data_IF_518843847779
#
_entry.id   IF_518843847779
#
_cell.length_a   1.000
_cell.length_b   1.000
_cell.length_c   1.000
_cell.angle_alpha   90.00
_cell.angle_beta   90.00
_cell.angle_gamma   90.00
#
_symmetry.space_group_name_H-M   'P 1'
#
loop_
_entity.id
_entity.type
_entity.pdbx_description
1 polymer ?
#
# COMPACT_ATOMS: atom_id res chain seq x y z
N UNK A 1 -12.79 14.46 14.74
CA UNK A 1 -11.65 16.06 14.88
C UNK A 1 -13.53 16.82 15.55
N UNK A 2 -13.08 18.10 16.47
CA UNK A 2 -13.89 19.21 16.30
C UNK A 2 -14.42 20.22 15.00
N UNK A 3 -14.10 19.59 13.89
CA UNK A 3 -14.61 20.47 12.55
C UNK A 3 -15.78 19.10 11.94
N UNK A 4 -16.10 17.94 12.25
CA UNK A 4 -16.77 17.15 12.26
C UNK A 4 -16.48 15.96 10.93
N UNK A 5 -14.83 16.31 10.63
CA UNK A 5 -14.19 15.34 10.42
C UNK A 5 -13.80 14.02 11.11
N UNK A 6 -13.06 13.03 10.42
CA UNK A 6 -12.46 11.88 11.28
C UNK A 6 -11.36 12.11 10.49
N UNK A 7 -9.94 11.21 11.78
CA UNK A 7 -9.10 11.62 11.10
C UNK A 7 -8.85 9.78 10.78
N UNK A 8 -8.03 9.19 9.74
CA UNK A 8 -7.91 8.13 9.84
C UNK A 8 -6.27 7.58 9.96
N UNK A 9 -6.10 6.84 10.21
CA UNK A 9 -4.48 6.43 10.44
C UNK A 9 -4.11 4.75 10.23
N UNK A 10 -3.67 4.35 9.34
CA UNK A 10 -3.28 3.17 9.50
C UNK A 10 -1.56 3.05 9.30
N UNK A 11 -1.27 1.90 10.01
CA UNK A 11 0.16 1.41 9.59
C UNK A 11 0.57 -0.02 8.99
N UNK A 12 1.57 -0.16 8.00
CA UNK A 12 1.84 -1.47 7.67
C UNK A 12 3.27 -1.40 7.53
N UNK A 13 3.98 -2.70 7.99
CA UNK A 13 5.42 -2.68 7.27
C UNK A 13 5.62 -4.08 6.35
N UNK A 14 6.05 -4.04 5.39
CA UNK A 14 6.17 -5.45 4.80
C UNK A 14 7.70 -5.74 4.83
N UNK A 15 8.15 -7.35 4.86
CA UNK A 15 9.44 -7.43 4.52
C UNK A 15 9.74 -7.86 3.00
N UNK A 16 10.63 -7.18 2.39
CA UNK A 16 11.45 -7.98 0.69
C UNK A 16 10.55 -8.63 0.37
N UNK A 17 10.03 -9.43 -0.96
CA UNK A 17 10.00 -10.69 -1.34
C UNK A 17 9.85 -10.26 -2.67
N UNK A 18 10.56 -9.30 -3.51
CA UNK A 18 11.27 -9.12 -4.60
C UNK A 18 13.08 -8.69 -3.88
N UNK A 19 14.07 -8.67 -5.16
CA UNK A 19 15.08 -8.23 -5.12
C UNK A 19 15.36 -6.73 -5.73
N UNK A 20 14.62 -6.17 -6.39
CA UNK A 20 14.58 -4.76 -6.55
C UNK A 20 13.95 -3.67 -5.61
N UNK A 21 14.64 -3.12 -4.39
CA UNK A 21 14.38 -2.16 -3.62
C UNK A 21 13.80 -0.96 -3.87
N UNK A 22 13.39 -0.97 -5.26
CA UNK A 22 12.50 0.12 -5.60
C UNK A 22 10.90 -0.31 -6.41
N UNK A 23 11.32 -1.49 -7.02
CA UNK A 23 9.55 -2.30 -7.23
C UNK A 23 9.47 -2.52 -5.92
N UNK A 24 9.91 -3.23 -4.67
CA UNK A 24 9.24 -2.98 -3.56
C UNK A 24 8.40 -2.17 -2.63
N UNK A 25 9.72 -1.21 -2.52
CA UNK A 25 8.82 -0.03 -2.22
C UNK A 25 7.71 0.81 -2.75
N UNK A 26 7.62 0.35 -3.90
CA UNK A 26 6.70 0.86 -4.81
C UNK A 26 5.10 0.29 -4.73
N UNK A 27 5.21 -1.29 -4.49
CA UNK A 27 3.83 -2.25 -3.98
C UNK A 27 3.98 -2.66 -2.61
N UNK A 28 4.82 -2.13 -1.65
CA UNK A 28 4.59 -1.64 -0.33
C UNK A 28 4.15 -0.70 -0.12
N UNK A 29 4.05 0.89 -0.53
CA UNK A 29 4.14 2.14 -0.50
C UNK A 29 1.82 2.18 -1.02
N UNK A 30 2.02 1.55 -2.31
CA UNK A 30 0.34 1.17 -2.93
C UNK A 30 -0.40 0.53 -1.79
N UNK A 31 0.74 -0.88 -1.43
CA UNK A 31 -0.36 -1.57 -0.14
C UNK A 31 -0.65 -0.67 0.88
N UNK A 32 0.14 0.37 1.76
CA UNK A 32 -0.22 1.11 2.91
C UNK A 32 -0.94 1.95 2.37
N UNK A 33 -1.08 2.50 1.51
CA UNK A 33 -2.54 3.37 1.00
C UNK A 33 -3.82 3.22 0.72
N UNK A 34 -4.16 1.59 0.83
CA UNK A 34 -5.09 0.56 0.49
C UNK A 34 -6.11 1.00 1.42
N UNK A 35 -5.35 0.93 2.87
CA UNK A 35 -6.35 1.01 4.45
C UNK A 35 -7.10 2.31 3.71
N UNK A 36 -6.82 3.08 3.65
CA UNK A 36 -7.33 4.72 3.26
C UNK A 36 -8.23 4.44 2.27
N UNK A 37 -8.17 4.04 1.82
CA UNK A 37 -8.85 3.85 0.34
C UNK A 37 -10.07 2.96 0.61
N UNK A 38 -9.60 1.88 1.17
CA UNK A 38 -10.85 1.16 1.93
C UNK A 38 -11.82 1.93 2.41
N UNK A 39 -11.46 2.74 3.50
CA UNK A 39 -12.10 3.20 4.22
C UNK A 39 -12.79 4.70 3.78
N UNK A 40 -12.83 4.37 2.00
CA UNK A 40 -13.47 5.90 1.65
C UNK A 40 -13.08 7.47 1.74
N UNK A 41 -11.68 7.39 1.87
CA UNK A 41 -10.87 8.52 1.99
C UNK A 41 -9.18 8.40 0.59
N UNK A 42 -8.67 9.81 1.11
CA UNK A 42 -7.91 9.80 0.37
C UNK A 42 -6.49 10.04 1.25
N UNK A 43 -5.20 9.38 1.00
CA UNK A 43 -3.81 9.72 2.32
C UNK A 43 -3.85 11.10 1.79
N UNK A 44 -3.36 11.84 2.98
CA UNK A 44 -3.03 13.17 2.80
C UNK A 44 -1.68 13.15 3.40
N UNK A 45 -1.05 12.90 4.22
CA UNK A 45 0.34 12.64 4.34
C UNK A 45 0.89 11.01 5.45
N UNK A 46 2.12 11.00 4.86
CA UNK A 46 2.81 9.80 5.23
C UNK A 46 4.34 9.71 6.39
N UNK A 47 4.46 8.78 7.13
CA UNK A 47 5.84 8.82 7.83
C UNK A 47 6.27 7.56 7.08
N UNK A 48 7.37 7.47 6.91
CA UNK A 48 8.14 6.31 6.27
C UNK A 48 9.24 5.45 7.24
N UNK A 49 9.05 4.14 7.58
CA UNK A 49 9.45 3.39 8.35
C UNK A 49 9.91 2.17 7.75
N UNK A 50 11.60 2.36 8.20
CA UNK A 50 12.78 1.47 6.87
C UNK A 50 13.30 0.58 7.73
N UNK A 51 13.72 -0.48 7.66
CA UNK A 51 14.86 -1.55 7.79
C UNK A 51 15.64 -2.13 7.27
N UNK A 52 16.73 -1.82 6.91
CA UNK A 52 17.87 -1.72 6.28
C UNK A 52 19.09 -2.71 6.92
N UNK A 53 19.01 -3.96 6.20
CA UNK A 53 20.43 -5.25 6.25
C UNK A 53 21.86 -4.32 6.50
N UNK A 54 22.33 -4.92 7.87
CA UNK A 54 23.48 -4.26 7.70
C UNK A 54 24.67 -4.87 6.66
N UNK A 55 25.40 -3.93 5.56
CA UNK A 55 26.13 -3.83 4.67
C UNK A 55 26.97 -2.57 4.56
N UNK A 56 27.85 -2.77 3.56
CA UNK A 56 28.68 -1.88 3.31
C UNK A 56 27.97 -0.42 3.08
N UNK A 57 28.92 0.79 3.75
CA UNK A 57 28.03 2.26 3.69
C UNK A 57 27.68 2.43 2.11
N UNK A 58 28.14 1.80 1.33
CA UNK A 58 28.04 2.53 -0.36
C UNK A 58 26.54 1.64 -0.51
N UNK A 59 26.42 0.21 -0.11
CA UNK A 59 25.56 -0.30 -0.89
C UNK A 59 24.20 -0.09 0.41
N UNK A 60 24.14 0.22 1.21
CA UNK A 60 23.21 1.02 2.05
C UNK A 60 22.55 2.12 1.88
N UNK A 61 23.58 2.69 1.62
CA UNK A 61 22.93 4.14 0.77
C UNK A 61 21.81 3.98 -0.51
N UNK A 62 22.64 2.88 -1.44
CA UNK A 62 21.78 2.64 -2.31
C UNK A 62 20.96 1.52 -2.58
N UNK A 63 20.66 0.98 -1.68
CA UNK A 63 19.26 0.34 -1.16
C UNK A 63 18.34 1.35 -0.45
N UNK A 64 18.47 2.11 0.35
CA UNK A 64 17.51 3.03 0.79
C UNK A 64 17.32 4.56 0.24
N UNK A 65 17.89 4.95 -1.27
CA UNK A 65 17.68 5.91 -2.27
C UNK A 65 16.87 4.63 -3.12
N UNK A 66 16.93 3.83 -3.45
CA UNK A 66 16.33 3.19 -4.46
C UNK A 66 14.67 3.09 -3.67
N UNK A 67 14.39 2.80 -2.51
CA UNK A 67 13.44 2.85 -1.45
C UNK A 67 12.87 3.96 -1.80
N UNK A 68 13.53 4.99 -1.02
CA UNK A 68 12.44 6.39 -0.86
C UNK A 68 12.19 6.58 -2.54
N UNK A 69 12.92 6.50 -3.52
CA UNK A 69 12.38 6.60 -4.90
C UNK A 69 11.57 6.22 -5.62
N UNK A 70 11.32 4.35 -5.51
CA UNK A 70 10.20 3.83 -5.36
C UNK A 70 9.12 4.62 -4.06
N UNK A 71 9.05 4.52 -3.11
CA UNK A 71 7.73 5.60 -2.32
C UNK A 71 7.68 6.75 -2.96
N UNK A 72 8.89 7.89 -3.04
CA UNK A 72 8.39 9.33 -3.68
C UNK A 72 7.39 9.02 -4.81
N UNK A 73 7.93 8.21 -5.97
CA UNK A 73 6.67 8.36 -7.35
C UNK A 73 5.09 7.79 -6.45
N UNK A 74 5.07 6.77 -5.93
CA UNK A 74 3.61 6.32 -5.36
C UNK A 74 3.19 7.52 -4.71
N UNK A 75 3.78 8.04 -3.27
CA UNK A 75 3.38 9.37 -2.77
C UNK A 75 2.83 10.37 -3.75
N UNK A 76 3.66 11.00 -4.32
CA UNK A 76 3.37 12.31 -5.76
C UNK A 76 2.37 11.57 -6.53
N UNK A 77 2.19 10.31 -7.33
CA UNK A 77 1.05 10.41 -7.97
C UNK A 77 -0.24 9.87 -7.11
N UNK A 78 -0.58 9.92 -5.84
CA UNK A 78 -1.47 9.67 -5.26
C UNK A 78 -1.66 10.82 -4.15
N UNK A 79 -1.00 11.95 -4.34
CA UNK A 79 -1.02 13.48 -3.89
C UNK A 79 -0.75 13.37 -2.26
N UNK A 80 0.06 12.53 -1.91
CA UNK A 80 0.42 12.06 -0.67
C UNK A 80 1.47 12.85 0.14
N UNK A 81 1.88 13.16 1.10
CA UNK A 81 2.92 13.92 1.11
C UNK A 81 3.79 13.23 2.15
N UNK A 82 5.23 13.16 2.06
CA UNK A 82 6.31 11.89 2.94
C UNK A 82 6.63 13.03 3.61
N UNK A 83 6.15 13.05 5.22
CA UNK A 83 6.29 14.31 6.09
C UNK A 83 7.81 14.06 7.08
N UNK A 84 8.34 13.11 7.16
CA UNK A 84 9.47 12.25 7.47
C UNK A 84 9.47 10.77 7.77
N UNK A 85 9.99 10.21 8.92
CA UNK A 85 10.18 8.55 8.91
C UNK A 85 11.28 8.48 10.14
N UNK A 86 11.30 7.06 10.13
CA UNK A 86 12.44 6.58 10.64
C UNK A 86 13.49 5.07 9.69
N UNK A 87 14.66 5.51 9.97
CA UNK A 87 15.20 4.64 9.31
C UNK A 87 15.90 3.50 10.40
N UNK A 88 16.55 2.72 9.84
CA UNK A 88 16.81 1.75 11.76
C UNK A 88 17.92 0.09 10.26
N UNK A 89 18.93 0.02 11.35
CA UNK A 89 19.67 -1.47 10.64
C UNK A 89 18.60 -2.68 11.27
N UNK A 90 18.46 -3.43 10.16
CA UNK A 90 17.79 -4.85 10.91
C UNK A 90 18.44 -5.82 9.81
N UNK A 91 17.57 -7.40 10.32
CA UNK A 91 17.98 -8.68 9.55
C UNK A 91 17.67 -8.31 8.19
N UNK A 92 16.99 -7.81 7.97
CA UNK A 92 16.15 -7.87 6.69
C UNK A 92 15.57 -6.50 6.11
N UNK A 93 15.31 -6.26 4.63
CA UNK A 93 14.67 -5.38 3.90
C UNK A 93 13.40 -5.30 4.39
N UNK A 94 13.13 -3.64 5.42
CA UNK A 94 11.76 -3.48 5.61
C UNK A 94 11.34 -2.30 5.07
N UNK A 95 10.32 -2.11 4.79
CA UNK A 95 10.02 -0.99 4.14
C UNK A 95 8.27 -0.64 4.61
N UNK A 96 7.60 0.21 5.17
CA UNK A 96 6.45 0.19 5.56
C UNK A 96 5.86 2.05 5.83
N UNK A 97 4.76 2.28 5.63
CA UNK A 97 4.02 4.15 5.89
C UNK A 97 3.00 3.77 6.85
N UNK A 98 3.50 4.66 8.05
CA UNK A 98 2.38 5.03 8.11
C UNK A 98 1.49 6.38 7.93
N UNK A 99 0.26 5.94 7.38
CA UNK A 99 -0.37 7.26 6.59
C UNK A 99 -1.58 7.72 6.97
N UNK A 100 -1.58 8.44 7.12
CA UNK A 100 -3.16 9.00 7.25
C UNK A 100 -4.22 10.53 6.49
N UNK A 101 -5.02 9.81 6.72
CA UNK A 101 -5.95 10.59 5.80
C UNK A 101 -7.15 10.71 6.60
N UNK A 102 -7.77 11.90 6.00
CA UNK A 102 -9.37 12.70 6.42
C UNK A 102 -10.65 12.49 5.47
N UNK A 103 -11.55 12.04 6.14
CA UNK A 103 -12.95 11.97 5.64
C UNK A 103 -14.30 12.68 6.55
N UNK A 104 -15.09 13.17 5.92
CA UNK A 104 -16.34 13.31 6.65
C UNK A 104 -16.79 11.79 6.88
N UNK A 105 -17.96 12.01 8.20
CA UNK A 105 -17.96 11.19 9.15
C UNK A 105 -19.23 10.28 8.53
N UNK A 106 -19.98 10.96 7.40
CA UNK A 106 -21.06 10.51 7.00
C UNK A 106 -20.63 9.69 5.46
N UNK A 107 -19.26 9.65 5.15
CA UNK A 107 -18.72 9.54 3.46
C UNK A 107 -17.67 8.06 3.93
N UNK A 108 -17.52 7.25 5.21
CA UNK A 108 -16.95 6.52 5.25
C UNK A 108 -17.04 4.90 5.15
N UNK A 109 -16.37 4.38 4.08
CA UNK A 109 -16.85 3.27 3.86
C UNK A 109 -16.45 2.01 5.09
N UNK A 110 -17.54 1.82 5.64
CA UNK A 110 -17.30 0.77 6.67
C UNK A 110 -17.56 -0.45 6.68
N UNK A 111 -16.83 -1.59 6.91
CA UNK A 111 -17.21 -3.05 6.89
C UNK A 111 -18.65 -3.60 7.00
N UNK A 112 -19.11 -2.84 8.05
CA UNK A 112 -20.37 -3.07 8.38
C UNK A 112 -21.47 -2.45 7.78
N UNK A 113 -21.09 -1.59 6.89
CA UNK A 113 -22.02 -1.53 5.94
C UNK A 113 -23.04 -1.89 4.77
N UNK A 114 -22.21 -3.21 4.92
CA UNK A 114 -22.90 -4.07 4.04
C UNK A 114 -23.98 -4.57 4.06
N UNK A 115 -25.22 -4.53 2.78
CA UNK A 115 -26.69 -4.93 3.06
C UNK A 115 -26.95 -6.08 1.91
N UNK A 116 -28.14 -6.61 2.87
CA UNK A 116 -28.46 -7.64 1.76
C UNK A 116 -29.11 -7.55 -0.03
N UNK A 117 -28.79 -8.05 -0.28
CA UNK A 117 -28.74 -7.88 -2.10
C UNK A 117 -27.41 -6.86 -2.35
N UNK A 118 -26.60 -6.51 -1.55
CA UNK A 118 -24.92 -6.30 -2.60
C UNK A 118 -24.61 -7.04 -3.27
N UNK A 119 -23.61 -6.68 -4.06
CA UNK A 119 -22.88 -6.96 -5.11
C UNK A 119 -21.95 -7.11 -5.00
N UNK A 120 -21.20 -7.82 -4.27
CA UNK A 120 -19.41 -8.11 -4.33
C UNK A 120 -18.81 -7.56 -5.61
N UNK A 121 -17.75 -6.66 -5.42
CA UNK A 121 -17.19 -6.46 -6.55
C UNK A 121 -15.55 -6.55 -6.08
N UNK A 122 -14.78 -7.59 -7.15
CA UNK A 122 -13.48 -7.66 -6.68
C UNK A 122 -12.75 -6.87 -7.89
N UNK A 123 -11.84 -5.72 -7.67
CA UNK A 123 -11.18 -5.04 -8.43
C UNK A 123 -9.48 -5.38 -9.18
N UNK A 124 -8.87 -6.39 -8.20
CA UNK A 124 -7.85 -6.94 -8.69
C UNK A 124 -8.59 -8.64 -8.75
N UNK A 125 -7.28 -9.21 -9.55
CA UNK A 125 -7.32 -10.32 -9.05
C UNK A 125 -6.43 -11.12 -7.64
N UNK A 126 -7.18 -12.16 -7.11
CA UNK A 126 -6.36 -12.70 -6.29
C UNK A 126 -5.67 -13.47 -6.02
N UNK A 127 -4.68 -14.33 -5.57
CA UNK A 127 -3.95 -15.02 -5.55
C UNK A 127 -2.22 -15.03 -5.54
N UNK A 128 -2.37 -13.23 -5.71
CA UNK A 128 -0.40 -12.66 -5.40
C UNK A 128 0.56 -13.67 -4.68
N UNK A 129 -0.33 -13.48 -2.97
CA UNK A 129 0.22 -14.28 -2.14
C UNK A 129 0.88 -16.18 -2.30
N UNK A 130 -0.04 -16.23 -3.28
CA UNK A 130 0.23 -17.48 -3.14
C UNK A 130 1.30 -18.04 -4.63
N UNK A 131 0.89 -17.05 -5.20
CA UNK A 131 2.25 -16.96 -6.99
C UNK A 131 3.25 -16.32 -6.48
N UNK A 132 3.72 -15.75 -5.24
CA UNK A 132 4.83 -15.25 -4.59
C UNK A 132 5.52 -16.32 -3.89
N UNK A 133 4.65 -17.39 -2.77
CA UNK A 133 5.04 -18.04 -2.24
C UNK A 133 5.37 -19.62 -3.34
N UNK A 134 4.98 -19.79 -4.20
CA UNK A 134 5.27 -20.65 -5.64
C UNK A 134 6.62 -20.24 -6.01
N UNK A 135 6.40 -18.72 -6.36
CA UNK A 135 8.11 -18.26 -6.99
C UNK A 135 9.17 -18.54 -5.94
N UNK A 136 8.95 -18.72 -4.52
CA UNK A 136 10.44 -18.61 -3.14
C UNK A 136 10.38 -20.34 -3.49
N UNK A 137 10.11 -20.95 -4.16
CA UNK A 137 9.71 -22.42 -4.62
C UNK A 137 10.19 -22.74 -5.92
N UNK A 138 10.73 -21.79 -6.68
CA UNK A 138 10.78 -22.17 -8.17
C UNK A 138 9.81 -23.15 -8.96
N UNK A 139 8.42 -22.82 -8.37
CA UNK A 139 7.31 -23.54 -9.00
C UNK A 139 6.69 -22.21 -9.58
N UNK A 140 6.60 -21.23 -9.97
CA UNK A 140 5.91 -20.13 -10.54
C UNK A 140 6.13 -20.19 -12.22
N UNK A 141 5.79 -20.00 -13.23
CA UNK A 141 5.67 -19.60 -14.35
C UNK A 141 6.05 -17.73 -14.23
N UNK A 142 7.12 -17.22 -14.56
CA UNK A 142 7.62 -15.95 -14.81
C UNK A 142 6.46 -14.90 -15.12
N UNK A 143 6.28 -14.99 -16.36
CA UNK A 143 4.59 -14.55 -16.97
C UNK A 143 3.66 -14.17 -15.84
N UNK A 144 3.34 -15.30 -14.47
CA UNK A 144 2.46 -15.13 -13.89
C UNK A 144 2.75 -14.35 -12.61
N UNK A 145 4.32 -14.30 -12.26
CA UNK A 145 4.97 -13.56 -11.49
C UNK A 145 5.01 -12.10 -11.88
N UNK A 146 5.09 -11.67 -13.27
CA UNK A 146 5.28 -10.53 -13.77
C UNK A 146 3.80 -9.85 -13.55
N UNK A 147 2.85 -10.44 -13.92
CA UNK A 147 1.55 -9.99 -13.87
C UNK A 147 0.90 -9.67 -12.79
N UNK A 148 1.63 -10.91 -11.66
CA UNK A 148 1.32 -10.16 -10.08
C UNK A 148 1.93 -9.14 -9.41
N UNK A 149 3.22 -8.52 -9.83
CA UNK A 149 4.17 -7.29 -9.43
C UNK A 149 3.23 -6.49 -10.12
N UNK A 150 2.61 -6.46 -11.58
CA UNK A 150 2.12 -5.41 -12.54
C UNK A 150 1.07 -4.99 -11.33
N UNK A 151 0.41 -5.96 -10.95
CA UNK A 151 -1.26 -5.74 -10.16
C UNK A 151 -0.93 -5.08 -9.02
N UNK A 152 0.07 -5.66 -8.35
CA UNK A 152 0.06 -5.08 -7.14
C UNK A 152 1.09 -3.65 -7.17
N UNK A 153 1.83 -3.22 -8.17
CA UNK A 153 2.41 -1.65 -8.66
C UNK A 153 0.67 -0.87 -8.61
N UNK A 154 -0.09 -1.29 -8.91
CA UNK A 154 -1.49 -0.57 -9.24
C UNK A 154 -1.77 0.35 -8.38
N UNK A 155 -2.50 1.44 -8.27
CA UNK A 155 -2.92 2.20 -6.99
C UNK A 155 -4.21 1.70 -6.85
N UNK A 156 -5.30 1.74 -5.60
CA UNK A 156 -6.55 1.29 -5.90
C UNK A 156 -7.24 2.96 -5.53
N UNK A 157 -6.56 3.87 -6.08
CA UNK A 157 -7.03 5.23 -5.83
C UNK A 157 -8.38 5.21 -6.83
N UNK A 158 -8.46 4.95 -8.05
CA UNK A 158 -9.34 4.87 -8.89
C UNK A 158 -11.10 4.20 -8.69
N UNK A 159 -10.07 2.69 -8.10
CA UNK A 159 -11.03 1.73 -7.54
C UNK A 159 -12.45 2.69 -5.92
N UNK A 160 -11.35 2.98 -5.45
CA UNK A 160 -12.17 3.98 -4.01
C UNK A 160 -13.27 4.91 -4.57
N UNK A 161 -12.33 5.89 -5.85
CA UNK A 161 -13.12 6.80 -6.30
C UNK A 161 -14.48 6.23 -7.01
N UNK A 162 -14.06 5.40 -7.58
CA UNK A 162 -15.41 5.12 -8.55
C UNK A 162 -16.64 4.21 -6.95
N UNK A 163 -16.27 3.60 -5.91
CA UNK A 163 -17.25 3.50 -5.00
C UNK A 163 -17.41 4.28 -4.76
N UNK A 164 -17.45 5.50 -4.18
CA UNK A 164 -17.74 6.71 -3.77
C UNK A 164 -18.36 7.16 -4.90
N UNK A 165 -18.31 7.45 -5.70
CA UNK A 165 -19.56 8.05 -6.68
C UNK A 165 -20.12 7.69 -6.91
N UNK A 166 -20.43 6.12 -6.65
CA UNK A 166 -21.33 5.24 -7.18
C UNK A 166 -22.11 4.74 -5.39
N UNK A 167 -21.98 5.39 -4.43
CA UNK A 167 -22.07 5.27 -3.33
C UNK A 167 -22.40 3.71 -2.30
N UNK A 168 -20.74 3.22 -2.99
CA UNK A 168 -20.68 1.69 -2.61
C UNK A 168 -21.43 2.00 -0.98
N UNK A 169 -21.72 0.52 -0.71
CA UNK A 169 -22.10 0.48 0.78
C UNK A 169 -21.45 0.31 2.14
N UNK A 170 -20.24 -0.44 1.87
CA UNK A 170 -19.19 -1.14 2.44
C UNK A 170 -17.70 -1.28 1.11
N UNK A 171 -16.73 -1.32 2.02
CA UNK A 171 -15.52 -1.27 1.51
C UNK A 171 -14.27 -2.39 2.45
N UNK A 172 -13.42 -2.91 1.87
CA UNK A 172 -12.13 -3.53 2.25
C UNK A 172 -10.96 -3.92 0.91
N UNK A 173 -10.05 -3.40 2.14
CA UNK A 173 -8.90 -3.89 1.30
C UNK A 173 -8.44 -5.91 1.53
N UNK A 174 -7.74 -6.28 0.09
CA UNK A 174 -7.31 -8.02 0.90
C UNK A 174 -5.78 -7.98 0.53
#
# INVERSE_FOLDING_TARGET
LDNGKVLLQSVDQLKAFVNDPWLFAKIASNHCLSDIYAMGSFPHSALAIVGVPFASKKYTKLQLKELMRGCHEVLEENNCELIGGHSAESSDLLFGLCVKGFAEEGQLLSKDGMQDGDILILTKALGTGCLLAADMRFKARHEWIANALQSMSQSNYLAAKCFLAHHANACTDI
#
